data_IF_632005950669
#
_entry.id   IF_632005950669
#
_cell.length_a   1.000
_cell.length_b   1.000
_cell.length_c   1.000
_cell.angle_alpha   90.00
_cell.angle_beta   90.00
_cell.angle_gamma   90.00
#
_symmetry.space_group_name_H-M   'P 1'
#
loop_
_entity.id
_entity.type
_entity.pdbx_description
1 polymer ?
#
# COMPACT_ATOMS: atom_id res chain seq x y z
N UNK A 1 23.21 -8.42 7.63
CA UNK A 1 22.98 -8.46 6.30
C UNK A 1 22.19 -10.11 6.27
N UNK A 2 21.08 -9.67 5.93
CA UNK A 2 19.90 -11.06 5.29
C UNK A 2 20.47 -11.29 4.30
N UNK A 3 21.33 -11.92 3.47
CA UNK A 3 21.68 -12.10 2.06
C UNK A 3 21.01 -12.19 1.15
N UNK A 4 19.98 -11.63 1.13
CA UNK A 4 18.86 -11.68 0.03
C UNK A 4 19.19 -10.92 -0.64
N UNK A 5 20.17 -9.86 -1.30
CA UNK A 5 20.63 -9.70 -1.99
C UNK A 5 22.30 -9.24 -1.98
N UNK A 6 23.00 -9.06 -3.76
CA UNK A 6 24.56 -8.66 -3.07
C UNK A 6 24.77 -7.35 -4.32
N UNK A 7 25.72 -6.44 -3.54
CA UNK A 7 25.63 -4.87 -4.26
C UNK A 7 26.83 -5.60 -5.54
N UNK A 8 27.26 -6.46 -5.52
CA UNK A 8 27.69 -6.93 -6.87
C UNK A 8 26.73 -7.15 -8.21
N UNK A 9 25.88 -7.53 -8.04
CA UNK A 9 24.67 -7.67 -8.58
C UNK A 9 23.26 -7.31 -8.32
N UNK A 10 22.92 -5.78 -8.41
CA UNK A 10 21.39 -4.96 -7.47
C UNK A 10 20.43 -5.27 -8.13
N UNK A 11 20.53 -5.73 -9.76
CA UNK A 11 19.28 -6.16 -10.23
C UNK A 11 18.51 -7.70 -9.71
N UNK A 12 19.30 -8.41 -8.79
CA UNK A 12 18.85 -9.58 -8.29
C UNK A 12 17.63 -9.63 -7.49
N UNK A 13 17.40 -8.25 -6.78
CA UNK A 13 16.47 -7.36 -6.14
C UNK A 13 15.10 -6.96 -7.14
N UNK A 14 13.82 -7.50 -7.18
CA UNK A 14 12.67 -7.07 -7.72
C UNK A 14 11.97 -6.67 -6.58
N UNK A 15 11.53 -5.22 -6.56
CA UNK A 15 10.46 -4.90 -5.72
C UNK A 15 9.06 -5.00 -6.64
N UNK A 16 7.91 -5.35 -6.08
CA UNK A 16 6.47 -5.55 -6.27
C UNK A 16 5.77 -4.83 -5.87
N UNK A 17 5.32 -3.37 -5.55
CA UNK A 17 4.01 -2.97 -4.68
C UNK A 17 2.92 -3.54 -4.75
N UNK A 18 2.74 -3.90 -3.17
CA UNK A 18 1.57 -4.99 -3.02
C UNK A 18 0.17 -4.80 -3.91
N UNK A 19 -0.26 -3.99 -4.16
CA UNK A 19 -1.54 -3.51 -5.06
C UNK A 19 -1.27 -3.92 -6.01
N UNK A 20 -0.67 -3.64 -6.66
CA UNK A 20 0.38 -3.63 -8.41
C UNK A 20 0.65 -5.47 -8.33
N UNK A 21 0.60 -5.98 -7.56
CA UNK A 21 1.21 -7.52 -7.34
C UNK A 21 -0.23 -8.39 -7.08
N UNK A 22 -1.41 -7.64 -6.09
CA UNK A 22 -2.95 -8.31 -6.21
C UNK A 22 -3.46 -8.50 -7.60
N UNK A 23 -3.31 -7.17 -8.13
CA UNK A 23 -3.79 -6.95 -9.59
C UNK A 23 -4.01 -7.87 -10.07
N UNK A 24 -2.43 -8.00 -10.56
CA UNK A 24 -1.51 -9.33 -11.16
C UNK A 24 -2.76 -10.70 -10.86
N UNK A 25 -2.64 -10.95 -9.78
CA UNK A 25 -3.05 -12.53 -9.23
C UNK A 25 -4.40 -12.26 -9.62
N UNK A 26 -5.05 -11.00 -9.09
CA UNK A 26 -7.06 -11.40 -9.58
C UNK A 26 -6.96 -11.34 -11.12
N UNK A 27 -6.19 -10.77 -11.59
CA UNK A 27 -6.42 -11.30 -13.33
C UNK A 27 -6.06 -12.70 -13.93
N UNK A 28 -5.46 -13.66 -13.19
CA UNK A 28 -5.54 -15.25 -13.26
C UNK A 28 -6.86 -16.10 -12.57
N UNK A 29 -7.20 -15.32 -11.78
CA UNK A 29 -8.59 -15.96 -11.08
C UNK A 29 -9.50 -15.99 -11.94
N UNK A 30 -10.30 -17.64 -11.91
CA UNK A 30 -11.57 -17.77 -12.40
C UNK A 30 -12.71 -17.50 -11.82
N UNK A 31 -13.80 -17.87 -11.84
CA UNK A 31 -14.99 -17.23 -11.07
C UNK A 31 -15.35 -18.18 -9.92
N UNK A 32 -14.69 -19.39 -10.02
CA UNK A 32 -14.70 -20.41 -8.85
C UNK A 32 -14.07 -20.16 -7.83
N UNK A 33 -12.80 -19.57 -7.89
CA UNK A 33 -11.93 -18.85 -7.24
C UNK A 33 -11.63 -17.25 -6.39
N UNK A 34 -13.42 -17.25 -6.05
CA UNK A 34 -13.43 -16.01 -6.10
C UNK A 34 -15.08 -15.44 -5.17
N UNK A 35 -15.64 -14.76 -4.40
CA UNK A 35 -16.38 -14.53 -3.69
C UNK A 35 -16.77 -13.13 -4.72
N UNK A 36 -18.31 -13.28 -5.33
CA UNK A 36 -18.89 -12.07 -5.51
C UNK A 36 -19.68 -11.69 -4.37
N UNK A 37 -19.30 -10.13 -3.74
CA UNK A 37 -20.50 -10.20 -2.34
C UNK A 37 -22.07 -10.12 -3.10
N UNK A 38 -21.96 -9.08 -4.37
CA UNK A 38 -23.33 -9.01 -4.69
C UNK A 38 -24.14 -10.19 -4.79
N UNK A 39 -23.82 -11.77 -4.97
CA UNK A 39 -24.35 -12.70 -5.40
C UNK A 39 -25.03 -13.20 -4.10
N UNK A 40 -24.58 -12.70 -2.87
CA UNK A 40 -25.02 -13.33 -1.81
C UNK A 40 -26.71 -12.95 -1.70
N UNK A 41 -27.17 -13.85 -2.06
CA UNK A 41 -28.99 -13.70 -1.06
C UNK A 41 -28.89 -14.05 0.31
N UNK A 42 -29.78 -13.77 0.78
CA UNK A 42 -29.42 -13.83 1.82
C UNK A 42 -30.07 -15.72 2.39
N UNK A 43 -29.07 -15.96 3.37
CA UNK A 43 -29.18 -17.46 3.11
C UNK A 43 -30.49 -17.78 4.11
N UNK A 44 -31.48 -17.57 4.51
CA UNK A 44 -32.92 -18.10 4.85
C UNK A 44 -33.62 -19.19 4.66
N UNK A 45 -33.36 -20.26 5.32
CA UNK A 45 -34.91 -21.05 5.49
C UNK A 45 -34.35 -22.80 5.11
N UNK A 46 -33.49 -23.34 6.26
CA UNK A 46 -34.23 -24.83 6.45
C UNK A 46 -35.49 -24.91 7.25
N UNK A 47 -36.22 -25.12 6.26
CA UNK A 47 -37.72 -25.77 6.46
C UNK A 47 -37.22 -27.14 7.21
N UNK A 48 -37.85 -26.95 8.43
CA UNK A 48 -37.97 -28.85 9.12
C UNK A 48 -39.40 -29.51 8.54
N UNK A 49 -39.18 -29.85 7.46
CA UNK A 49 -39.85 -31.06 6.53
C UNK A 49 -39.43 -31.41 5.69
N UNK A 50 -37.98 -32.66 5.83
CA UNK A 50 -37.96 -34.01 4.89
C UNK A 50 -37.33 -34.80 5.26
N UNK A 51 -38.29 -35.80 5.28
CA UNK A 51 -37.67 -37.01 6.12
C UNK A 51 -36.39 -37.98 5.06
N UNK A 52 -35.62 -38.05 5.99
CA UNK A 52 -34.11 -38.89 5.75
C UNK A 52 -34.30 -39.93 5.14
N UNK A 53 -33.74 -39.87 3.78
CA UNK A 53 -33.05 -40.95 3.01
C UNK A 53 -32.61 -40.48 2.06
N UNK A 54 -31.15 -40.84 1.86
CA UNK A 54 -30.34 -41.09 0.61
C UNK A 54 -29.40 -39.90 -0.09
N UNK A 55 -27.99 -39.76 0.55
CA UNK A 55 -27.16 -39.02 0.71
C UNK A 55 -25.55 -39.05 0.72
N UNK A 56 -25.41 -40.23 1.65
CA UNK A 56 -24.32 -40.20 2.01
C UNK A 56 -22.88 -41.01 1.26
N UNK A 57 -23.27 -41.11 -0.20
CA UNK A 57 -22.04 -41.41 -0.93
C UNK A 57 -21.49 -39.88 -1.75
N UNK A 58 -22.25 -38.95 -1.57
CA UNK A 58 -21.28 -37.66 -2.38
C UNK A 58 -20.66 -36.61 -1.47
N UNK A 59 -20.87 -37.05 -0.35
CA UNK A 59 -20.02 -36.68 0.66
C UNK A 59 -18.19 -36.58 0.80
N UNK A 60 -17.78 -37.56 0.58
CA UNK A 60 -16.18 -39.07 0.31
C UNK A 60 -15.88 -38.42 -0.64
N UNK A 61 -16.09 -37.88 -2.13
CA UNK A 61 -15.00 -37.35 -3.11
C UNK A 61 -15.14 -36.16 -3.11
N UNK A 62 -15.86 -35.36 -2.87
CA UNK A 62 -15.27 -33.34 -2.40
C UNK A 62 -14.54 -33.88 -1.90
N UNK A 63 -14.43 -34.19 -0.62
CA UNK A 63 -12.75 -34.37 0.48
C UNK A 63 -11.41 -34.91 -0.20
N UNK A 64 -11.81 -35.82 -1.46
CA UNK A 64 -10.44 -36.80 -2.03
C UNK A 64 -10.08 -35.83 -2.88
N UNK A 65 -10.92 -34.96 -3.73
CA UNK A 65 -10.21 -34.00 -4.83
C UNK A 65 -9.19 -33.00 -4.39
N UNK A 66 -9.41 -32.74 -3.32
CA UNK A 66 -9.55 -30.99 -2.60
C UNK A 66 -7.62 -31.28 -2.13
N UNK A 67 -6.90 -32.74 -2.23
CA UNK A 67 -5.65 -32.90 -2.44
C UNK A 67 -4.81 -33.23 -3.11
N UNK A 68 -5.38 -33.12 -4.70
CA UNK A 68 -4.45 -33.31 -5.72
C UNK A 68 -4.84 -32.22 -6.51
N UNK A 69 -4.23 -30.43 -6.55
CA UNK A 69 -3.60 -30.08 -7.35
C UNK A 69 -2.72 -28.58 -6.74
N UNK A 70 -1.80 -29.28 -5.81
CA UNK A 70 -1.02 -28.06 -5.05
C UNK A 70 -0.03 -27.51 -6.01
N UNK A 71 -0.36 -27.74 -7.51
CA UNK A 71 0.64 -27.30 -8.75
C UNK A 71 0.14 -25.89 -9.35
N UNK A 72 0.42 -25.23 -8.91
CA UNK A 72 0.39 -23.42 -9.40
C UNK A 72 0.85 -23.89 -11.09
N UNK A 73 0.25 -24.21 -12.16
CA UNK A 73 0.26 -23.72 -13.33
C UNK A 73 -0.11 -22.39 -13.61
N UNK A 74 1.45 -21.57 -14.13
CA UNK A 74 1.40 -20.38 -14.34
C UNK A 74 0.60 -20.53 -16.17
N UNK A 75 -0.08 -21.00 -16.09
CA UNK A 75 -0.97 -20.96 -17.69
C UNK A 75 -1.15 -18.92 -18.00
N UNK A 76 -1.18 -19.02 -19.12
CA UNK A 76 -1.05 -17.71 -19.91
C UNK A 76 -2.62 -17.14 -19.90
N UNK A 77 -3.93 -17.88 -19.22
CA UNK A 77 -5.00 -17.58 -19.35
C UNK A 77 -5.30 -16.37 -18.62
N UNK A 78 -5.97 -15.41 -19.35
CA UNK A 78 -6.78 -14.81 -19.03
C UNK A 78 -8.13 -15.13 -17.77
N UNK A 79 -8.42 -14.86 -16.76
CA UNK A 79 -9.14 -15.30 -16.03
C UNK A 79 -10.69 -14.92 -16.67
N UNK A 80 -11.45 -15.71 -16.56
CA UNK A 80 -13.19 -15.60 -16.57
C UNK A 80 -13.55 -14.50 -16.77
N UNK A 81 -13.54 -13.47 -15.60
CA UNK A 81 -14.20 -12.14 -15.02
C UNK A 81 -13.52 -11.03 -15.67
N UNK A 82 -12.47 -11.23 -16.16
CA UNK A 82 -11.45 -10.45 -17.44
C UNK A 82 -11.57 -10.53 -18.71
N UNK A 83 -12.04 -11.46 -19.58
CA UNK A 83 -13.15 -11.47 -20.29
C UNK A 83 -14.48 -10.72 -20.70
N UNK A 84 -14.63 -10.13 -19.12
CA UNK A 84 -16.18 -9.39 -19.50
C UNK A 84 -15.93 -7.95 -18.93
N UNK A 85 -13.94 -7.58 -19.31
CA UNK A 85 -13.80 -6.35 -19.49
C UNK A 85 -13.53 -6.23 -20.66
N UNK A 86 -13.81 -4.63 -21.39
CA UNK A 86 -13.27 -3.85 -22.38
C UNK A 86 -12.69 -2.94 -22.01
N UNK A 87 -12.05 -2.26 -23.47
CA UNK A 87 -10.97 -1.34 -23.33
C UNK A 87 -11.41 -0.18 -22.81
N UNK A 88 -10.44 0.42 -21.63
CA UNK A 88 -11.49 1.88 -20.79
C UNK A 88 -11.94 1.26 -19.99
N UNK A 89 -12.42 0.15 -19.34
CA UNK A 89 -13.10 -0.31 -17.91
C UNK A 89 -12.26 -0.40 -16.71
N UNK A 90 -12.57 0.29 -15.88
CA UNK A 90 -12.11 0.71 -15.00
C UNK A 90 -11.69 -0.87 -13.63
N UNK A 91 -10.88 -0.56 -12.53
CA UNK A 91 -11.01 -1.49 -11.36
C UNK A 91 -10.68 -0.82 -10.45
N UNK A 92 -10.49 -1.17 -9.17
CA UNK A 92 -9.94 -1.10 -7.83
C UNK A 92 -9.57 -2.01 -7.26
N UNK A 93 -8.12 -1.84 -7.01
CA UNK A 93 -7.93 -3.13 -5.96
C UNK A 93 -7.44 -2.01 -4.60
N UNK A 94 -8.05 -2.63 -3.40
CA UNK A 94 -8.22 -2.41 -2.24
C UNK A 94 -7.20 -3.79 -1.22
N UNK A 95 -5.83 -3.20 -1.29
CA UNK A 95 -5.32 -4.14 -0.27
C UNK A 95 -5.32 -3.58 0.88
N UNK A 96 -6.23 -4.39 1.81
CA UNK A 96 -6.55 -4.26 3.59
C UNK A 96 -5.49 -4.81 4.10
N UNK A 97 -4.59 -4.69 4.51
CA UNK A 97 -3.57 -5.38 5.08
C UNK A 97 -3.38 -5.44 6.90
N UNK A 98 -2.32 -5.58 7.54
CA UNK A 98 -2.58 -5.27 9.11
C UNK A 98 -1.96 -4.01 9.56
N UNK A 99 -1.16 -3.33 9.39
CA UNK A 99 -0.96 -1.92 9.46
C UNK A 99 -1.33 -0.85 8.32
N UNK A 100 -1.30 -1.09 7.35
CA UNK A 100 -1.87 -0.27 6.26
C UNK A 100 -3.12 -0.37 5.41
N UNK A 101 -3.58 0.41 4.72
CA UNK A 101 -4.35 -0.17 3.59
C UNK A 101 -4.08 0.88 2.24
N UNK A 102 -3.87 0.08 1.09
CA UNK A 102 -3.72 0.28 0.05
C UNK A 102 -4.40 0.09 -1.14
N UNK A 103 -4.29 1.41 -2.25
CA UNK A 103 -5.69 1.40 -3.02
C UNK A 103 -4.83 2.04 -4.46
N UNK A 104 -5.32 1.09 -5.36
CA UNK A 104 -5.15 1.77 -6.77
C UNK A 104 -5.98 1.49 -7.68
N UNK A 105 -6.14 2.55 -8.64
CA UNK A 105 -7.25 2.37 -9.73
C UNK A 105 -5.75 2.26 -10.71
N UNK A 106 -6.88 0.83 -11.72
CA UNK A 106 -6.18 0.56 -13.09
C UNK A 106 -7.30 0.78 -14.49
N UNK A 107 -7.00 1.12 -15.08
CA UNK A 107 -7.62 1.02 -16.47
C UNK A 107 -6.94 0.06 -17.20
N UNK A 108 -7.83 -0.49 -17.79
CA UNK A 108 -7.61 -2.06 -19.20
C UNK A 108 -7.17 -1.39 -20.04
N UNK A 109 -6.04 -1.45 -20.76
CA UNK A 109 -5.69 -0.85 -22.30
C UNK A 109 -5.66 -2.79 -23.42
N UNK A 110 -6.59 -2.67 -24.74
CA UNK A 110 -6.29 -4.08 -25.58
C UNK A 110 -5.51 -3.76 -26.23
N UNK A 111 -4.79 -4.44 -26.75
CA UNK A 111 -5.63 -5.69 -27.14
C UNK A 111 -4.84 -6.68 -26.28
N UNK A 112 -3.78 -6.49 -25.52
CA UNK A 112 -2.75 -7.57 -25.05
C UNK A 112 -3.45 -7.52 -23.50
N UNK A 113 -4.20 -6.86 -22.96
CA UNK A 113 -4.37 -6.07 -21.54
C UNK A 113 -3.58 -5.67 -20.35
N UNK A 114 -2.77 -4.89 -20.79
CA UNK A 114 -2.13 -4.04 -20.19
C UNK A 114 -2.58 -2.96 -19.04
N UNK A 115 -1.93 -3.07 -17.97
CA UNK A 115 -2.04 -1.78 -16.48
C UNK A 115 -2.10 -0.72 -17.10
N UNK A 116 -2.69 0.57 -17.21
CA UNK A 116 -2.38 1.81 -17.12
C UNK A 116 -3.15 1.95 -15.38
N UNK A 117 -1.77 2.42 -14.87
CA UNK A 117 -2.28 2.83 -13.29
C UNK A 117 -2.98 4.08 -13.58
N UNK A 118 -4.47 4.65 -13.31
CA UNK A 118 -5.16 5.67 -13.33
C UNK A 118 -5.04 7.02 -12.78
N UNK A 119 -4.89 6.45 -11.31
CA UNK A 119 -4.26 7.37 -9.75
C UNK A 119 -3.59 6.73 -9.48
N UNK A 120 -2.39 7.37 -8.83
CA UNK A 120 -1.61 6.81 -7.92
C UNK A 120 -1.94 6.51 -6.93
N UNK A 121 -0.72 5.25 -6.43
CA UNK A 121 -1.35 4.44 -5.21
C UNK A 121 -1.63 5.41 -3.84
N UNK A 122 -2.63 5.14 -3.29
CA UNK A 122 -3.03 5.60 -2.11
C UNK A 122 -3.44 4.99 -1.06
N UNK A 123 -2.75 5.40 0.23
CA UNK A 123 -2.97 4.99 1.12
C UNK A 123 -3.46 5.44 2.76
N UNK A 124 -3.50 4.22 4.11
CA UNK A 124 -3.26 5.18 5.35
C UNK A 124 -2.63 3.98 6.35
N UNK A 125 -2.57 4.44 7.72
CA UNK A 125 -1.96 3.69 8.57
C UNK A 125 -3.46 3.52 9.58
N UNK A 126 -4.47 2.52 8.53
CA UNK A 126 -5.87 2.28 9.19
C UNK A 126 -6.52 0.41 9.02
N UNK A 127 -5.09 -0.05 8.58
CA UNK A 127 -5.56 -1.30 9.14
C UNK A 127 -5.89 -2.08 9.95
N UNK A 128 -6.03 -3.36 9.95
CA UNK A 128 -6.52 -4.25 11.42
C UNK A 128 -5.84 -4.17 12.32
N UNK A 129 -4.91 -3.41 12.82
CA UNK A 129 -4.23 -3.14 13.78
C UNK A 129 -4.69 -1.88 14.43
N UNK A 130 -5.83 -0.84 13.67
CA UNK A 130 -6.55 0.12 14.15
C UNK A 130 -7.49 -0.92 15.29
N UNK A 131 -7.97 -2.10 15.04
CA UNK A 131 -8.78 -2.70 15.81
C UNK A 131 -8.41 -3.28 17.00
N UNK A 132 -7.33 -3.91 16.95
CA UNK A 132 -6.14 -4.24 18.06
C UNK A 132 -5.91 -3.00 19.00
N UNK A 133 -5.53 -1.53 18.22
CA UNK A 133 -5.41 -0.58 19.49
C UNK A 133 -7.01 -0.15 20.03
N UNK A 134 -8.35 -0.10 19.58
CA UNK A 134 -9.22 -0.12 20.19
C UNK A 134 -9.25 -0.94 21.11
N UNK A 135 -9.48 -2.44 21.13
CA UNK A 135 -9.31 -3.32 21.89
C UNK A 135 -8.40 -2.67 23.14
N UNK A 136 -7.16 -2.34 23.14
CA UNK A 136 -6.11 -1.95 24.40
C UNK A 136 -6.87 -0.70 24.86
N UNK A 137 -7.39 -0.14 24.31
CA UNK A 137 -8.07 1.22 25.09
C UNK A 137 -9.16 0.86 25.58
N UNK A 138 -9.80 -0.02 25.04
CA UNK A 138 -11.38 -0.78 26.43
C UNK A 138 -10.48 -1.04 27.56
N UNK A 139 -8.98 -1.99 27.37
CA UNK A 139 -8.71 -2.55 28.53
C UNK A 139 -8.08 -1.31 29.23
N UNK A 140 -7.74 -0.53 29.17
CA UNK A 140 -7.12 0.80 29.97
C UNK A 140 -8.65 1.16 30.50
N UNK A 141 -9.65 1.61 29.64
CA UNK A 141 -10.82 1.90 30.34
C UNK A 141 -11.28 1.40 31.35
N UNK A 142 -11.20 -0.44 31.13
CA UNK A 142 -11.78 -1.03 32.47
C UNK A 142 -10.61 -1.70 33.66
N UNK A 143 -9.31 -1.56 33.27
CA UNK A 143 -8.22 -1.63 33.96
C UNK A 143 -7.71 -0.96 34.63
N UNK A 144 -7.65 0.47 33.77
CA UNK A 144 -6.93 1.48 34.17
C UNK A 144 -5.03 1.32 33.23
N UNK A 145 -4.98 2.53 32.91
CA UNK A 145 -3.66 2.43 31.93
C UNK A 145 -2.75 2.56 32.55
N UNK A 146 -2.69 2.64 34.22
CA UNK A 146 -1.34 2.07 34.67
C UNK A 146 -1.03 1.02 34.61
N UNK A 147 -2.18 -0.31 34.72
CA UNK A 147 -2.20 -1.32 34.98
C UNK A 147 -1.63 -2.11 34.11
N UNK A 148 -2.43 -1.31 32.65
CA UNK A 148 -2.19 -1.91 31.45
C UNK A 148 -0.50 -1.73 30.60
N UNK A 149 0.19 -0.34 31.00
CA UNK A 149 1.37 -0.27 30.32
C UNK A 149 2.50 -1.10 31.77
N UNK A 150 2.67 -1.49 32.49
CA UNK A 150 2.85 -2.22 33.69
C UNK A 150 2.77 -3.33 33.71
N UNK A 151 2.03 -3.85 33.26
CA UNK A 151 1.94 -5.37 32.95
C UNK A 151 2.52 -5.60 31.26
N UNK A 152 2.62 -4.56 30.30
CA UNK A 152 3.07 -5.20 29.16
C UNK A 152 4.65 -4.85 29.74
N UNK A 153 5.17 -4.44 30.33
CA UNK A 153 6.72 -4.21 30.80
C UNK A 153 6.94 -5.71 31.67
N UNK A 154 6.04 -6.02 32.84
CA UNK A 154 6.46 -7.08 33.80
C UNK A 154 5.93 -8.09 33.47
N UNK A 155 5.01 -8.42 32.70
CA UNK A 155 4.86 -9.55 31.89
C UNK A 155 4.32 -9.76 30.58
N UNK A 156 5.55 -9.84 29.36
CA UNK A 156 5.25 -9.19 28.15
C UNK A 156 4.60 -10.83 27.69
N UNK A 157 4.80 -11.43 28.22
CA UNK A 157 4.68 -12.97 27.27
C UNK A 157 3.03 -13.16 27.98
N UNK A 158 2.68 -12.87 28.62
CA UNK A 158 0.90 -12.63 28.99
C UNK A 158 0.24 -12.04 28.05
N UNK A 159 1.12 -10.52 27.89
CA UNK A 159 0.51 -9.76 26.97
C UNK A 159 0.24 -10.29 25.75
N UNK A 160 1.53 -10.90 25.10
CA UNK A 160 1.20 -12.05 23.89
C UNK A 160 0.33 -12.80 23.98
N UNK A 161 0.14 -13.20 24.98
CA UNK A 161 -1.02 -14.63 24.64
C UNK A 161 -2.37 -13.73 24.72
N UNK A 162 -2.74 -12.85 25.55
CA UNK A 162 -3.55 -11.69 25.44
C UNK A 162 -4.33 -11.60 24.10
N UNK A 163 -3.01 -11.22 23.34
CA UNK A 163 -3.20 -10.42 21.97
C UNK A 163 -3.65 -11.79 20.60
N UNK A 164 -3.41 -12.66 21.31
CA UNK A 164 -3.69 -14.01 20.35
C UNK A 164 -4.82 -14.36 20.95
N UNK A 165 -5.17 -14.59 22.09
CA UNK A 165 -6.32 -14.89 22.17
C UNK A 165 -7.78 -13.88 21.80
N UNK A 166 -7.32 -13.04 21.86
CA UNK A 166 -7.88 -11.28 21.03
C UNK A 166 -8.20 -11.70 19.68
N UNK A 167 -7.08 -11.49 18.66
CA UNK A 167 -6.83 -12.22 17.65
C UNK A 167 -7.73 -13.07 16.97
N UNK A 168 -7.85 -13.91 17.92
CA UNK A 168 -8.72 -15.30 17.51
C UNK A 168 -10.25 -14.76 17.50
N UNK A 169 -10.62 -13.96 18.29
CA UNK A 169 -11.80 -13.60 18.49
C UNK A 169 -12.40 -12.25 17.29
N UNK A 170 -11.06 -11.60 17.17
CA UNK A 170 -11.16 -10.44 16.21
C UNK A 170 -12.23 -11.27 14.77
N UNK A 171 -10.82 -12.20 14.27
CA UNK A 171 -11.29 -13.12 13.06
C UNK A 171 -12.52 -14.06 12.92
N UNK A 172 -13.27 -14.25 14.31
CA UNK A 172 -14.42 -14.42 14.39
C UNK A 172 -15.82 -14.02 14.54
N UNK A 173 -15.28 -12.83 14.13
CA UNK A 173 -16.10 -11.04 14.58
C UNK A 173 -17.40 -11.56 13.27
N UNK A 174 -18.56 -10.98 13.20
CA UNK A 174 -19.33 -11.26 11.62
C UNK A 174 -20.58 -10.41 12.23
N UNK A 175 -20.97 -9.42 11.26
CA UNK A 175 -22.49 -8.67 11.39
C UNK A 175 -23.59 -9.19 12.28
N UNK A 176 -23.88 -10.43 11.17
CA UNK A 176 -25.13 -11.07 11.89
C UNK A 176 -24.85 -12.09 13.35
N UNK A 177 -23.66 -12.07 13.94
CA UNK A 177 -23.34 -12.92 14.88
C UNK A 177 -24.30 -12.01 16.01
N UNK A 178 -25.25 -13.04 16.26
CA UNK A 178 -25.79 -12.59 17.83
C UNK A 178 -25.45 -13.02 19.05
N UNK A 179 -24.63 -14.75 18.88
CA UNK A 179 -23.27 -15.18 20.54
C UNK A 179 -22.78 -14.08 20.68
N UNK A 180 -22.15 -13.55 22.02
CA UNK A 180 -21.12 -12.74 22.14
C UNK A 180 -19.64 -13.44 22.27
N UNK A 181 -18.68 -12.98 22.08
CA UNK A 181 -17.45 -13.54 22.02
C UNK A 181 -16.51 -13.46 23.47
N UNK A 182 -16.17 -14.81 23.24
CA UNK A 182 -15.53 -14.61 24.68
C UNK A 182 -13.92 -14.98 24.53
N UNK A 183 -13.36 -13.55 25.57
CA UNK A 183 -11.35 -13.27 25.68
C UNK A 183 -11.25 -14.21 26.70
N UNK A 184 -9.93 -15.05 26.45
CA UNK A 184 -9.84 -15.53 27.48
C UNK A 184 -8.86 -14.84 27.92
N UNK A 185 -8.72 -14.00 29.83
CA UNK A 185 -7.67 -13.68 29.89
C UNK A 185 -6.77 -14.42 30.77
N UNK A 186 -5.07 -14.39 30.55
CA UNK A 186 -4.25 -15.10 30.51
C UNK A 186 -4.22 -14.75 32.44
N UNK A 187 -3.99 -16.06 33.25
CA UNK A 187 -3.85 -16.29 34.13
C UNK A 187 -2.96 -15.23 35.33
N UNK A 188 -1.97 -15.23 34.63
CA UNK A 188 -1.22 -13.85 34.96
C UNK A 188 -1.72 -12.64 34.81
N UNK A 189 -2.45 -12.26 34.15
CA UNK A 189 -3.23 -10.81 34.17
C UNK A 189 -4.53 -11.04 34.81
N UNK A 190 -5.02 -11.46 35.54
CA UNK A 190 -5.95 -11.76 36.54
C UNK A 190 -5.41 -11.73 38.41
N UNK A 191 -4.04 -12.67 38.34
CA UNK A 191 -3.45 -12.48 39.29
C UNK A 191 -2.58 -11.71 39.79
N UNK A 192 -2.15 -10.81 38.69
CA UNK A 192 -1.32 -9.58 38.88
C UNK A 192 -2.52 -8.53 38.87
N UNK A 193 -3.52 -8.21 38.36
CA UNK A 193 -4.03 -7.39 38.93
C UNK A 193 -4.79 -7.08 39.87
N UNK A 194 -5.25 -8.66 40.79
CA UNK A 194 -5.49 -8.43 41.89
C UNK A 194 -4.28 -8.30 42.65
N UNK A 195 -3.41 -8.71 42.77
CA UNK A 195 -1.99 -7.99 43.80
C UNK A 195 -1.97 -6.03 43.29
N UNK A 196 -2.08 -5.59 42.32
CA UNK A 196 -2.16 -4.64 42.30
C UNK A 196 -2.77 -3.35 41.85
N UNK A 197 -4.32 -3.72 42.37
CA UNK A 197 -5.46 -2.89 42.55
C UNK A 197 -6.08 -3.74 43.90
N UNK A 198 -5.72 -4.05 44.42
CA UNK A 198 -6.35 -4.81 45.77
C UNK A 198 -8.04 -5.86 45.64
N UNK A 199 -8.44 -5.47 44.40
CA UNK A 199 -9.54 -6.38 43.90
C UNK A 199 -9.57 -7.20 42.39
N UNK A 200 -11.11 -7.78 42.19
CA UNK A 200 -11.07 -8.54 41.03
C UNK A 200 -10.97 -7.99 39.99
N UNK A 201 -10.91 -8.76 38.48
CA UNK A 201 -11.25 -8.20 37.32
C UNK A 201 -12.57 -8.11 37.16
N UNK A 202 -13.36 -8.93 37.87
CA UNK A 202 -15.03 -8.80 38.02
C UNK A 202 -15.45 -7.98 38.31
N UNK A 203 -14.62 -7.22 40.17
CA UNK A 203 -15.37 -6.25 40.56
C UNK A 203 -14.77 -4.75 39.75
N UNK A 204 -13.72 -4.94 38.93
CA UNK A 204 -13.53 -4.03 38.23
C UNK A 204 -14.44 -3.99 36.36
N UNK A 205 -14.67 -4.50 36.29
CA UNK A 205 -15.93 -4.61 34.93
C UNK A 205 -17.22 -4.00 35.49
N UNK A 206 -17.76 -4.67 36.84
CA UNK A 206 -18.83 -3.81 37.22
C UNK A 206 -18.37 -2.42 37.52
N UNK A 207 -17.65 -1.74 37.99
CA UNK A 207 -17.54 -0.85 38.29
C UNK A 207 -17.03 0.37 37.12
N UNK A 208 -16.64 -0.72 36.04
CA UNK A 208 -16.33 0.33 34.69
C UNK A 208 -17.46 0.46 34.01
N UNK A 209 -17.74 1.84 33.38
CA UNK A 209 -19.42 1.85 32.91
C UNK A 209 -18.89 1.51 31.64
N UNK A 210 -19.12 0.36 31.69
CA UNK A 210 -18.53 -0.30 30.27
C UNK A 210 -19.83 -1.39 29.94
N UNK A 211 -21.05 -1.64 29.73
CA UNK A 211 -22.53 -2.21 30.15
C UNK A 211 -22.13 -3.74 29.04
N UNK A 212 -21.55 -3.43 28.02
CA UNK A 212 -21.14 -4.24 27.06
C UNK A 212 -20.29 -5.28 26.99
N UNK A 213 -19.23 -5.22 27.98
CA UNK A 213 -18.47 -6.13 28.20
C UNK A 213 -18.79 -6.80 29.74
N UNK A 214 -18.95 -8.00 30.13
CA UNK A 214 -19.40 -8.82 31.12
C UNK A 214 -18.19 -10.00 31.48
N UNK A 215 -17.99 -10.14 33.03
CA UNK A 215 -17.19 -11.10 32.91
C UNK A 215 -17.61 -12.14 33.48
N UNK A 216 -17.69 -13.18 32.39
CA UNK A 216 -18.25 -14.40 31.89
C UNK A 216 -18.08 -15.62 33.57
N UNK A 217 -18.75 -16.51 34.01
CA UNK A 217 -18.74 -17.59 35.21
C UNK A 217 -17.51 -18.60 35.07
N UNK A 218 -16.60 -18.48 33.27
CA UNK A 218 -15.58 -19.53 33.12
C UNK A 218 -14.02 -18.22 33.68
N UNK A 219 -14.27 -17.30 33.44
CA UNK A 219 -13.32 -16.65 33.94
C UNK A 219 -12.39 -16.15 32.81
N UNK A 220 -13.68 -15.78 31.56
CA UNK A 220 -13.57 -14.70 30.43
C UNK A 220 -14.07 -13.80 30.40
N UNK A 221 -13.71 -12.55 29.49
CA UNK A 221 -14.11 -11.39 29.02
C UNK A 221 -15.37 -11.85 27.68
N UNK A 222 -16.42 -11.74 28.37
CA UNK A 222 -17.55 -11.64 27.34
C UNK A 222 -17.93 -10.51 26.62
N UNK A 223 -17.76 -9.84 25.67
CA UNK A 223 -18.22 -9.17 24.07
C UNK A 223 -19.18 -9.71 24.16
N UNK A 224 -20.25 -8.50 24.37
CA UNK A 224 -20.99 -8.39 23.61
C UNK A 224 -21.07 -8.71 21.67
N UNK A 225 -22.29 -8.85 20.60
CA UNK A 225 -22.14 -8.45 19.55
C UNK A 225 -21.37 -7.16 19.37
N UNK A 226 -22.38 -5.92 19.78
CA UNK A 226 -22.28 -4.35 19.74
C UNK A 226 -21.26 -4.25 20.08
N UNK A 227 -20.16 -4.83 21.26
CA UNK A 227 -19.34 -4.18 22.30
C UNK A 227 -18.00 -4.72 20.79
N UNK A 228 -18.20 -5.85 20.44
CA UNK A 228 -17.21 -6.30 19.08
C UNK A 228 -17.40 -5.51 17.89
N UNK A 229 -18.26 -4.59 17.45
CA UNK A 229 -18.42 -4.36 16.22
C UNK A 229 -17.79 -3.01 16.43
N UNK A 230 -18.47 -2.37 17.77
CA UNK A 230 -17.31 -1.44 18.01
C UNK A 230 -16.21 -1.28 17.81
N UNK A 231 -15.15 -1.38 18.17
CA UNK A 231 -13.51 -2.19 18.04
C UNK A 231 -13.23 -1.68 16.65
N UNK A 232 -14.22 -2.58 15.73
CA UNK A 232 -13.96 -2.13 14.43
C UNK A 232 -13.95 -0.64 13.53
N UNK A 233 -15.44 0.14 13.91
CA UNK A 233 -16.19 0.82 13.65
C UNK A 233 -14.73 2.11 13.46
N UNK A 234 -14.12 2.74 13.94
CA UNK A 234 -13.24 3.45 13.98
C UNK A 234 -12.24 3.28 12.70
N UNK A 235 -12.13 2.00 11.98
CA UNK A 235 -10.72 1.59 11.62
C UNK A 235 -11.94 1.19 10.26
N UNK A 236 -12.87 0.69 10.02
CA UNK A 236 -13.58 0.65 8.94
C UNK A 236 -14.45 2.20 8.06
N UNK A 237 -14.61 2.86 9.47
CA UNK A 237 -15.56 4.25 8.67
C UNK A 237 -14.10 4.64 7.83
N UNK A 238 -13.05 5.25 8.44
CA UNK A 238 -11.78 5.02 7.80
C UNK A 238 -11.66 4.86 6.51
N UNK A 239 -11.44 3.37 5.87
CA UNK A 239 -11.29 2.69 4.90
C UNK A 239 -12.65 3.01 4.25
N UNK A 240 -13.75 3.04 4.47
CA UNK A 240 -14.86 3.68 3.78
C UNK A 240 -14.90 4.92 3.53
N UNK A 241 -14.45 5.70 3.83
CA UNK A 241 -14.41 7.28 3.84
C UNK A 241 -13.09 7.55 2.62
N UNK A 242 -11.88 6.87 2.96
CA UNK A 242 -10.88 7.10 1.97
C UNK A 242 -11.00 6.45 0.46
N UNK A 243 -12.02 5.07 0.72
CA UNK A 243 -12.58 4.75 -0.69
C UNK A 243 -13.08 5.71 -1.22
N UNK A 244 -14.52 6.39 -0.78
CA UNK A 244 -15.57 7.47 -1.24
C UNK A 244 -14.58 8.57 -2.06
N UNK A 245 -13.34 9.23 -1.46
CA UNK A 245 -12.43 10.00 -1.80
C UNK A 245 -11.87 9.60 -2.79
N UNK A 246 -11.58 8.38 -2.84
CA UNK A 246 -11.00 7.61 -4.17
C UNK A 246 -12.52 7.97 -5.47
N UNK A 247 -13.42 7.28 -4.67
CA UNK A 247 -14.14 7.10 -5.98
C UNK A 247 -15.14 8.45 -6.42
N UNK A 248 -14.92 9.49 -5.81
CA UNK A 248 -15.37 11.12 -6.32
C UNK A 248 -14.73 11.70 -6.84
N UNK A 249 -13.12 11.05 -7.62
CA UNK A 249 -12.58 11.70 -8.28
C UNK A 249 -13.03 11.70 -9.64
N UNK A 250 -12.76 12.93 -10.63
CA UNK A 250 -12.78 12.82 -12.39
C UNK A 250 -12.81 11.72 -12.75
N UNK A 251 -11.25 11.48 -12.59
CA UNK A 251 -10.75 10.11 -13.57
C UNK A 251 -11.19 8.97 -13.33
N UNK A 252 -11.93 8.89 -11.82
CA UNK A 252 -12.77 7.40 -11.43
C UNK A 252 -13.95 6.83 -11.58
N UNK A 253 -14.36 7.42 -12.73
CA UNK A 253 -15.46 6.85 -13.45
C UNK A 253 -15.50 5.61 -13.38
N UNK A 254 -16.77 5.08 -14.15
CA UNK A 254 -17.22 3.41 -14.70
C UNK A 254 -16.35 2.56 -14.10
N UNK A 255 -16.37 2.08 -12.64
CA UNK A 255 -15.62 1.46 -12.63
C UNK A 255 -16.51 0.02 -12.04
N UNK A 256 -15.63 -0.98 -12.57
CA UNK A 256 -16.50 -2.55 -13.09
C UNK A 256 -16.39 -3.17 -11.34
N UNK A 257 -15.59 -3.05 -11.29
CA UNK A 257 -14.96 -4.16 -10.07
C UNK A 257 -14.40 -3.21 -9.13
N UNK A 258 -14.53 -3.76 -7.87
CA UNK A 258 -13.12 -3.46 -6.60
C UNK A 258 -13.09 -4.97 -6.29
N UNK A 259 -11.27 -5.27 -5.97
CA UNK A 259 -11.10 -6.39 -5.12
C UNK A 259 -10.81 -6.12 -4.11
N UNK A 260 -11.26 -6.40 -3.08
CA UNK A 260 -10.81 -6.41 -1.59
C UNK A 260 -10.09 -7.65 -1.38
N UNK A 261 -8.70 -7.00 -1.31
CA UNK A 261 -7.72 -8.24 -0.79
C UNK A 261 -6.54 -7.96 -0.09
N UNK A 262 -5.68 -9.02 0.92
CA UNK A 262 -5.16 -8.45 2.00
C UNK A 262 -5.55 -9.21 3.15
N UNK A 263 -4.71 -9.43 4.12
CA UNK A 263 -5.05 -10.05 5.20
C UNK A 263 -6.53 -9.60 5.71
N UNK A 264 -6.98 -8.29 6.36
CA UNK A 264 -8.09 -7.61 6.77
C UNK A 264 -9.03 -8.04 6.20
N UNK A 265 -9.14 -7.84 4.59
CA UNK A 265 -9.99 -8.13 3.80
C UNK A 265 -10.86 -9.74 3.64
N UNK A 266 -10.13 -10.65 4.72
CA UNK A 266 -11.14 -12.06 5.35
C UNK A 266 -12.06 -11.59 6.56
N UNK A 267 -12.35 -10.13 7.27
CA UNK A 267 -12.63 -9.72 7.62
C UNK A 267 -14.77 -9.30 7.57
N UNK A 268 -15.71 -10.37 7.65
CA UNK A 268 -17.12 -10.36 7.32
C UNK A 268 -17.40 -8.87 7.73
N UNK A 269 -16.88 -7.94 8.83
CA UNK A 269 -17.34 -6.83 9.16
C UNK A 269 -17.10 -5.64 7.73
N UNK A 270 -15.61 -5.80 7.37
CA UNK A 270 -15.26 -5.17 6.56
C UNK A 270 -16.12 -5.13 5.24
N UNK A 271 -15.85 -6.50 5.15
CA UNK A 271 -16.32 -6.94 3.24
C UNK A 271 -18.10 -6.34 3.42
N UNK A 272 -18.96 -6.35 4.67
CA UNK A 272 -19.95 -5.63 4.61
C UNK A 272 -20.45 -4.19 4.64
N UNK A 273 -19.45 -3.80 5.49
CA UNK A 273 -19.35 -2.32 5.45
C UNK A 273 -19.24 -1.71 3.26
N UNK A 274 -18.20 -2.25 3.10
CA UNK A 274 -17.03 -2.12 1.88
C UNK A 274 -18.78 -2.28 0.50
N UNK A 275 -19.70 -3.49 1.10
CA UNK A 275 -20.61 -3.99 0.07
C UNK A 275 -21.31 -3.11 0.38
N UNK A 276 -21.98 -2.82 1.38
CA UNK A 276 -23.24 -1.71 1.47
C UNK A 276 -22.71 -0.21 1.11
N UNK A 277 -21.25 0.21 1.39
CA UNK A 277 -20.88 1.57 0.63
C UNK A 277 -20.88 2.08 -1.15
N UNK A 278 -20.63 0.53 -1.77
CA UNK A 278 -19.95 0.37 -3.38
C UNK A 278 -20.82 -0.35 -3.90
N UNK A 279 -21.73 -1.39 -3.45
CA UNK A 279 -22.18 -2.39 -4.01
C UNK A 279 -23.33 -1.84 -4.85
N UNK A 280 -23.49 -0.64 -5.13
CA UNK A 280 -24.43 -0.22 -6.20
C UNK A 280 -23.36 0.53 -7.15
N UNK A 281 -22.06 0.82 -7.03
CA UNK A 281 -21.45 1.47 -7.87
C UNK A 281 -20.75 0.37 -8.72
N UNK A 282 -20.21 -0.48 -8.34
CA UNK A 282 -19.51 -1.70 -8.90
C UNK A 282 -19.42 -3.11 -8.22
N UNK A 283 -19.14 -4.25 -8.69
CA UNK A 283 -18.97 -5.46 -8.52
C UNK A 283 -17.88 -5.49 -7.46
N UNK A 284 -18.23 -5.63 -5.95
CA UNK A 284 -17.31 -6.25 -5.15
C UNK A 284 -16.65 -7.40 -5.02
N UNK A 285 -15.21 -7.94 -4.92
CA UNK A 285 -14.76 -9.36 -5.74
C UNK A 285 -14.08 -9.33 -4.60
N UNK A 286 -13.88 -10.89 -3.67
CA UNK A 286 -12.82 -10.80 -2.77
C UNK A 286 -12.12 -12.27 -3.49
N UNK A 287 -11.01 -12.45 -3.65
CA UNK A 287 -10.16 -13.61 -3.94
C UNK A 287 -10.22 -14.92 -2.72
N UNK A 288 -10.29 -16.33 -3.69
CA UNK A 288 -10.03 -17.20 -2.48
C UNK A 288 -8.51 -17.52 -2.04
N UNK A 289 -8.32 -17.07 -0.76
CA UNK A 289 -6.62 -17.13 -0.25
C UNK A 289 -6.60 -15.57 -0.02
N UNK A 290 -7.21 -15.26 0.31
CA UNK A 290 -7.33 -13.46 0.09
C UNK A 290 -5.66 -13.29 0.86
N UNK A 291 -5.31 -13.57 1.74
CA UNK A 291 -3.87 -13.43 2.53
C UNK A 291 -3.06 -13.87 1.86
N UNK A 292 -2.77 -14.68 1.12
CA UNK A 292 -1.90 -14.90 -0.22
C UNK A 292 -2.03 -14.23 -1.63
N UNK A 293 -2.82 -13.45 -1.85
CA UNK A 293 -2.84 -12.88 -3.18
C UNK A 293 -1.50 -12.10 -3.57
N UNK A 294 -1.18 -11.50 -2.54
CA UNK A 294 0.09 -10.45 -2.44
C UNK A 294 0.86 -11.44 -2.90
N UNK A 295 1.44 -12.30 -2.37
CA UNK A 295 2.66 -13.30 -2.43
C UNK A 295 2.87 -13.90 -3.75
N UNK A 296 1.17 -14.73 -3.88
CA UNK A 296 1.32 -15.05 -5.59
C UNK A 296 1.17 -14.13 -6.63
N UNK A 297 1.08 -12.81 -6.31
CA UNK A 297 1.06 -11.98 -7.81
C UNK A 297 2.64 -11.27 -7.65
N UNK A 298 3.32 -11.27 -6.34
CA UNK A 298 4.59 -11.21 -6.46
C UNK A 298 5.79 -12.07 -7.13
N UNK A 299 5.29 -13.62 -6.65
CA UNK A 299 5.55 -14.38 -7.78
C UNK A 299 5.54 -13.96 -9.02
N UNK A 300 3.97 -13.51 -9.96
CA UNK A 300 3.92 -13.96 -10.94
C UNK A 300 4.63 -12.71 -11.60
N UNK A 301 4.74 -11.14 -11.15
CA UNK A 301 5.33 -10.02 -11.25
C UNK A 301 7.05 -10.06 -11.55
N UNK A 302 7.24 -11.26 -10.45
CA UNK A 302 8.91 -11.65 -10.47
C UNK A 302 8.64 -12.31 -12.19
N UNK A 303 8.51 -13.23 -12.32
CA UNK A 303 8.50 -13.51 -13.85
C UNK A 303 8.28 -13.27 -14.78
N UNK A 304 7.08 -12.13 -14.47
CA UNK A 304 7.03 -11.09 -16.23
C UNK A 304 6.89 -9.66 -15.36
N UNK A 305 8.08 -8.99 -15.23
CA UNK A 305 7.99 -7.55 -14.57
C UNK A 305 7.09 -6.60 -15.92
N UNK A 306 7.42 -6.85 -17.11
CA UNK A 306 6.40 -5.74 -17.99
C UNK A 306 4.95 -6.29 -17.98
N UNK A 307 4.45 -6.95 -17.06
CA UNK A 307 3.09 -6.41 -17.27
C UNK A 307 2.31 -5.76 -17.40
N UNK A 308 3.14 -4.18 -16.02
CA UNK A 308 2.55 -3.34 -16.08
C UNK A 308 3.50 -2.45 -17.05
N UNK A 309 2.71 -1.86 -17.75
CA UNK A 309 3.62 -0.65 -18.90
C UNK A 309 3.82 0.16 -18.67
N UNK A 310 2.59 1.18 -18.13
CA UNK A 310 2.84 2.78 -17.69
C UNK A 310 2.08 2.88 -15.74
N UNK A 311 3.04 3.90 -15.50
CA UNK A 311 2.76 3.86 -13.86
C UNK A 311 2.49 5.50 -13.79
N UNK A 312 2.09 5.95 -12.47
CA UNK A 312 1.72 7.34 -12.47
C UNK A 312 2.80 7.77 -11.55
N UNK A 313 3.48 9.05 -12.01
CA UNK A 313 4.62 9.70 -11.00
C UNK A 313 4.25 9.84 -9.88
N UNK A 314 4.55 9.28 -8.35
CA UNK A 314 3.72 10.03 -7.46
C UNK A 314 4.12 11.63 -7.06
N UNK A 315 5.57 11.77 -7.53
CA UNK A 315 5.90 13.63 -6.87
C UNK A 315 6.25 14.10 -8.38
N UNK A 316 6.74 15.42 -8.38
CA UNK A 316 7.27 15.98 -9.64
C UNK A 316 9.25 15.85 -9.47
N UNK A 317 9.65 15.47 -10.29
CA UNK A 317 11.07 15.26 -10.31
C UNK A 317 11.95 16.35 -10.97
N UNK A 318 12.86 16.85 -10.63
CA UNK A 318 13.63 17.37 -11.41
C UNK A 318 15.21 17.49 -10.88
N UNK A 319 15.94 18.70 -10.86
CA UNK A 319 17.28 18.97 -10.82
C UNK A 319 17.36 20.67 -10.49
N UNK A 320 18.01 21.11 -9.51
CA UNK A 320 18.29 22.52 -9.32
C UNK A 320 19.65 23.20 -10.13
N UNK A 321 18.56 24.20 -10.68
CA UNK A 321 19.76 25.29 -11.78
C UNK A 321 19.90 26.34 -11.87
N UNK A 322 20.91 26.87 -12.64
CA UNK A 322 20.94 28.55 -12.79
C UNK A 322 20.84 28.33 -14.43
N UNK A 323 19.96 29.06 -14.69
CA UNK A 323 19.07 29.83 -15.73
C UNK A 323 19.15 31.18 -15.93
N UNK A 324 18.86 31.66 -17.40
CA UNK A 324 19.42 33.31 -17.53
C UNK A 324 18.31 34.18 -16.80
N UNK A 325 18.61 34.61 -16.24
CA UNK A 325 17.67 35.76 -15.58
C UNK A 325 16.14 36.06 -16.92
N UNK A 326 15.18 36.01 -16.40
CA UNK A 326 13.68 37.08 -17.07
C UNK A 326 13.54 37.78 -16.45
N UNK A 327 13.60 39.17 -16.55
CA UNK A 327 13.22 40.59 -16.19
C UNK A 327 11.37 40.07 -16.34
N UNK A 328 10.78 40.47 -15.42
CA UNK A 328 9.19 40.37 -14.91
C UNK A 328 8.74 38.49 -14.92
N UNK A 329 9.38 37.55 -15.69
CA UNK A 329 9.55 36.18 -15.31
C UNK A 329 9.47 36.05 -14.00
N UNK A 330 11.14 36.21 -13.39
CA UNK A 330 12.16 35.76 -12.25
C UNK A 330 11.57 36.67 -11.14
N UNK A 331 11.85 36.22 -9.73
CA UNK A 331 12.08 36.98 -9.01
C UNK A 331 13.20 37.59 -8.63
N UNK A 332 13.26 38.94 -8.53
CA UNK A 332 14.12 39.76 -8.75
C UNK A 332 15.39 39.38 -7.14
N UNK A 333 14.60 38.49 -6.38
CA UNK A 333 15.92 38.37 -4.96
C UNK A 333 16.30 37.05 -5.82
N UNK A 334 15.62 36.19 -6.76
CA UNK A 334 16.55 34.98 -7.36
C UNK A 334 17.70 35.98 -8.57
N UNK A 335 17.64 37.02 -8.42
CA UNK A 335 18.96 37.33 -9.77
C UNK A 335 20.00 37.37 -9.23
N UNK A 336 21.06 36.56 -9.81
CA UNK A 336 22.69 36.66 -9.15
C UNK A 336 23.71 36.97 -10.85
N UNK A 337 23.66 38.20 -10.35
CA UNK A 337 24.65 38.83 -11.10
C UNK A 337 26.68 38.40 -11.43
N UNK A 338 26.80 37.72 -12.35
CA UNK A 338 28.18 37.33 -12.74
C UNK A 338 28.91 37.57 -13.99
N UNK A 339 30.24 37.56 -13.83
CA UNK A 339 31.18 38.01 -15.37
C UNK A 339 29.88 38.73 -16.37
N UNK A 340 29.02 39.79 -15.65
CA UNK A 340 28.13 40.82 -16.90
C UNK A 340 26.82 39.81 -16.81
N UNK A 341 27.11 38.50 -16.60
CA UNK A 341 25.60 37.92 -17.12
C UNK A 341 24.79 37.60 -15.72
N UNK A 342 23.55 37.89 -16.12
CA UNK A 342 22.27 37.46 -15.50
C UNK A 342 21.82 36.28 -15.34
N UNK A 343 21.79 35.85 -13.85
CA UNK A 343 21.50 34.49 -14.21
C UNK A 343 20.10 34.59 -12.80
N UNK A 344 19.34 33.46 -13.28
CA UNK A 344 18.68 33.21 -12.26
C UNK A 344 18.45 31.80 -11.18
N UNK A 345 19.17 32.06 -9.74
CA UNK A 345 19.08 30.71 -9.19
C UNK A 345 18.03 29.88 -8.55
N UNK A 346 18.21 28.90 -8.28
CA UNK A 346 17.45 28.04 -7.60
C UNK A 346 16.57 26.88 -8.48
N UNK A 347 16.12 27.43 -9.73
CA UNK A 347 15.22 27.41 -10.72
C UNK A 347 15.31 25.77 -10.82
N UNK A 348 13.73 24.96 -10.67
CA UNK A 348 13.50 23.62 -10.56
C UNK A 348 13.21 23.45 -11.95
N UNK A 349 14.19 22.81 -12.77
CA UNK A 349 14.19 21.81 -13.97
C UNK A 349 13.30 20.70 -14.07
N UNK A 350 12.38 20.82 -14.47
CA UNK A 350 11.67 19.26 -13.93
C UNK A 350 11.49 18.16 -15.36
N UNK A 351 11.88 17.32 -14.70
CA UNK A 351 11.84 16.28 -15.82
C UNK A 351 10.75 15.44 -15.94
N UNK A 352 9.83 15.09 -14.75
CA UNK A 352 8.78 14.60 -15.29
C UNK A 352 8.10 15.44 -13.74
N UNK A 353 6.36 15.10 -14.22
CA UNK A 353 5.46 15.97 -13.38
C UNK A 353 4.95 15.00 -12.29
N UNK A 354 4.45 15.33 -11.30
CA UNK A 354 3.45 14.52 -10.73
C UNK A 354 2.53 14.36 -11.00
N UNK A 355 1.61 12.96 -11.08
CA UNK A 355 0.74 12.24 -11.58
C UNK A 355 0.69 12.44 -13.69
N UNK A 356 1.94 12.57 -14.33
CA UNK A 356 2.53 11.96 -15.54
C UNK A 356 2.49 10.98 -15.52
N UNK A 357 2.06 10.44 -16.96
CA UNK A 357 1.74 8.80 -16.69
C UNK A 357 2.94 8.49 -17.53
N UNK A 358 4.05 7.48 -17.18
CA UNK A 358 5.09 7.06 -17.43
C UNK A 358 5.30 5.65 -18.04
N UNK A 359 6.09 5.14 -18.80
CA UNK A 359 6.02 4.21 -19.35
C UNK A 359 7.07 3.33 -18.69
N UNK A 360 7.05 1.93 -18.84
CA UNK A 360 8.65 1.00 -18.62
C UNK A 360 9.59 1.11 -19.28
N UNK A 361 10.20 1.96 -18.62
CA UNK A 361 11.92 2.25 -19.00
C UNK A 361 12.21 4.00 -19.89
N UNK A 362 10.97 4.52 -19.72
CA UNK A 362 11.00 5.76 -20.19
C UNK A 362 12.14 6.79 -19.31
N UNK A 363 12.72 7.03 -20.60
CA UNK A 363 14.40 7.99 -19.72
C UNK A 363 13.60 9.81 -20.41
N UNK A 364 14.09 10.58 -19.63
CA UNK A 364 13.70 11.86 -19.71
C UNK A 364 15.04 12.08 -19.88
N UNK A 365 15.89 12.92 -20.71
CA UNK A 365 16.80 13.48 -21.18
C UNK A 365 17.02 14.70 -20.82
N UNK A 366 18.05 16.02 -20.32
CA UNK A 366 17.96 17.14 -20.15
C UNK A 366 19.71 17.11 -20.25
N UNK A 367 20.46 18.24 -21.37
CA UNK A 367 21.50 18.81 -21.49
C UNK A 367 22.21 20.16 -20.67
N UNK A 368 22.91 20.00 -19.60
CA UNK A 368 23.88 20.96 -18.95
C UNK A 368 25.37 21.32 -19.31
N UNK A 369 25.56 22.79 -18.99
CA UNK A 369 26.92 22.86 -18.76
C UNK A 369 27.12 23.36 -17.65
N UNK A 370 28.75 23.14 -17.45
CA UNK A 370 29.35 23.65 -16.07
C UNK A 370 28.76 25.33 -15.73
N UNK A 371 29.07 25.43 -14.89
CA UNK A 371 29.02 27.30 -15.08
C UNK A 371 30.27 28.16 -14.76
N UNK A 372 31.20 27.16 -14.53
CA UNK A 372 32.48 27.88 -14.93
C UNK A 372 33.71 27.01 -15.97
N UNK A 373 34.39 27.36 -17.06
CA UNK A 373 34.96 26.33 -17.57
C UNK A 373 36.14 25.44 -16.93
N UNK A 374 36.53 26.52 -15.73
CA UNK A 374 37.34 25.79 -14.79
C UNK A 374 37.07 24.59 -14.22
N UNK A 375 35.69 24.21 -14.17
CA UNK A 375 35.25 23.45 -12.75
C UNK A 375 35.63 21.85 -12.71
N UNK A 376 36.19 21.88 -12.19
CA UNK A 376 36.77 20.51 -12.52
C UNK A 376 35.60 18.90 -11.36
N UNK A 377 34.24 19.75 -10.91
CA UNK A 377 33.43 18.78 -10.45
C UNK A 377 32.50 19.22 -10.86
N UNK A 378 31.26 18.81 -11.20
CA UNK A 378 29.63 18.94 -11.39
C UNK A 378 29.01 18.08 -10.36
N UNK A 379 28.01 18.84 -9.79
CA UNK A 379 27.43 18.23 -8.55
C UNK A 379 25.68 18.78 -9.01
N UNK A 380 25.07 18.06 -9.28
CA UNK A 380 23.27 17.64 -9.61
C UNK A 380 22.73 17.25 -8.55
N UNK A 381 22.11 18.48 -7.76
CA UNK A 381 21.10 17.72 -6.91
C UNK A 381 19.81 17.66 -7.22
N UNK A 382 19.18 16.73 -7.30
CA UNK A 382 18.18 16.00 -7.66
C UNK A 382 16.42 16.16 -6.39
N UNK A 383 15.84 17.00 -6.53
CA UNK A 383 14.42 17.64 -5.96
C UNK A 383 13.03 16.69 -6.52
N UNK A 384 12.62 16.92 -5.30
CA UNK A 384 11.16 15.89 -5.56
C UNK A 384 10.37 16.62 -5.05
N UNK A 385 8.86 17.11 -5.24
CA UNK A 385 7.82 17.47 -4.76
C UNK A 385 6.26 16.74 -4.82
N UNK A 386 5.36 17.12 -4.23
CA UNK A 386 4.00 16.77 -4.28
C UNK A 386 3.37 17.69 -5.24
N UNK A 387 3.90 19.14 -5.53
CA UNK A 387 3.15 19.64 -6.89
C UNK A 387 3.35 19.68 -8.05
N UNK A 388 2.19 19.83 -8.88
CA UNK A 388 3.37 19.81 -10.18
C UNK A 388 3.59 21.10 -10.51
N UNK A 389 3.06 22.50 -9.98
CA UNK A 389 3.20 23.71 -10.71
C UNK A 389 4.55 24.49 -9.72
N UNK A 390 5.94 23.13 -9.73
CA UNK A 390 6.74 24.10 -9.03
C UNK A 390 7.98 24.64 -10.14
N UNK A 391 8.49 25.92 -9.32
CA UNK A 391 9.31 26.74 -10.05
C UNK A 391 10.75 26.82 -9.53
N UNK A 392 10.69 26.40 -8.71
CA UNK A 392 12.11 27.21 -7.32
C UNK A 392 12.04 25.46 -6.87
N UNK A 393 13.56 25.39 -6.46
CA UNK A 393 13.61 24.85 -5.34
C UNK A 393 13.99 25.05 -4.07
N UNK A 394 13.57 26.28 -4.00
CA UNK A 394 13.18 26.53 -2.54
C UNK A 394 12.02 27.38 -1.57
N UNK A 395 10.88 26.63 -2.76
CA UNK A 395 9.49 26.44 -2.17
C UNK A 395 9.42 25.14 -1.17
N UNK A 396 8.31 25.76 -0.82
CA UNK A 396 7.53 24.62 0.62
C UNK A 396 7.51 23.81 -0.07
N UNK A 397 7.85 22.55 0.35
CA UNK A 397 7.57 21.17 0.42
C UNK A 397 8.43 20.70 -0.96
N UNK A 398 9.22 21.36 -1.35
CA UNK A 398 10.18 20.39 -2.67
C UNK A 398 11.64 20.07 -1.59
N UNK A 399 11.84 19.09 -1.92
CA UNK A 399 12.96 18.10 -1.22
C UNK A 399 13.73 17.44 -1.90
N UNK A 400 15.10 17.49 -1.27
CA UNK A 400 16.08 17.18 -2.31
C UNK A 400 16.38 15.22 -1.78
N UNK A 401 16.23 14.83 -2.53
CA UNK A 401 16.37 13.17 -2.55
C UNK A 401 17.48 12.70 -3.12
N UNK A 402 18.00 13.29 -4.07
CA UNK A 402 19.87 12.55 -4.64
C UNK A 402 20.73 13.59 -4.95
N UNK A 403 21.90 12.91 -4.80
CA UNK A 403 22.97 13.75 -5.85
C UNK A 403 24.12 13.22 -6.62
N UNK A 404 24.15 13.64 -7.94
CA UNK A 404 24.75 13.25 -9.00
C UNK A 404 26.04 13.85 -8.88
N UNK A 405 27.38 13.38 -8.34
CA UNK A 405 28.74 13.95 -8.22
C UNK A 405 29.73 13.27 -9.55
N UNK A 406 29.80 14.10 -10.48
CA UNK A 406 30.59 14.17 -11.65
C UNK A 406 31.90 14.50 -11.73
N UNK A 407 33.10 13.50 -11.59
CA UNK A 407 34.35 14.22 -11.66
C UNK A 407 34.84 14.42 -13.40
N UNK A 408 35.48 16.04 -13.15
CA UNK A 408 35.59 16.70 -14.58
C UNK A 408 37.38 16.36 -15.08
N UNK A 409 37.90 15.82 -14.30
CA UNK A 409 39.28 15.88 -14.29
C UNK A 409 39.61 14.92 -15.58
N UNK A 410 41.04 14.95 -15.98
CA UNK A 410 41.80 14.35 -16.96
C UNK A 410 41.36 14.60 -18.82
N UNK A 411 40.43 15.70 -18.82
CA UNK A 411 40.95 16.28 -19.82
C UNK A 411 42.39 16.76 -20.71
N UNK A 412 42.87 15.89 -21.46
CA UNK A 412 43.96 16.75 -22.12
C UNK A 412 43.75 16.93 -23.63
N UNK A 413 42.59 16.52 -24.01
CA UNK A 413 42.05 16.82 -25.56
C UNK A 413 41.41 18.05 -25.19
N UNK A 414 41.27 18.79 -26.14
CA UNK A 414 40.63 20.23 -26.82
C UNK A 414 39.18 20.39 -26.06
N UNK A 415 39.05 20.52 -24.89
CA UNK A 415 37.82 20.73 -24.51
C UNK A 415 36.63 21.85 -25.31
N UNK A 416 35.97 21.72 -25.87
CA UNK A 416 34.95 22.54 -26.95
C UNK A 416 34.82 22.95 -25.61
N UNK A 417 34.28 24.89 -26.15
CA UNK A 417 34.00 25.65 -25.59
C UNK A 417 33.21 26.12 -25.09
N UNK A 418 32.14 24.66 -25.09
CA UNK A 418 30.93 24.66 -23.72
C UNK A 418 30.72 22.71 -23.93
N UNK A 419 31.50 22.47 -22.56
CA UNK A 419 31.42 21.28 -22.27
C UNK A 419 30.11 20.90 -22.02
N UNK A 420 29.18 19.65 -22.74
CA UNK A 420 27.98 19.32 -22.24
C UNK A 420 28.00 18.12 -21.45
N UNK A 421 27.19 18.43 -20.27
CA UNK A 421 26.88 17.18 -19.30
C UNK A 421 25.24 16.73 -19.61
N UNK A 422 25.20 15.63 -19.59
CA UNK A 422 23.74 14.82 -19.94
C UNK A 422 23.34 14.39 -18.98
N UNK A 423 22.10 15.22 -18.54
CA UNK A 423 21.21 14.03 -17.07
C UNK A 423 20.53 13.51 -17.51
N UNK A 424 20.27 12.16 -17.31
CA UNK A 424 19.22 11.47 -17.62
C UNK A 424 18.34 10.72 -16.18
N UNK A 425 17.54 10.82 -16.66
CA UNK A 425 16.71 10.16 -15.02
C UNK A 425 15.57 8.93 -16.08
N UNK A 426 15.50 7.80 -15.80
CA UNK A 426 15.00 6.69 -16.40
C UNK A 426 13.94 6.63 -14.91
N UNK A 427 12.77 6.33 -15.51
CA UNK A 427 11.16 6.35 -14.36
C UNK A 427 10.76 4.85 -15.57
N UNK A 428 9.49 4.88 -14.48
CA UNK A 428 8.88 3.63 -15.21
C UNK A 428 8.98 2.24 -14.26
N UNK A 429 10.25 1.95 -13.43
CA UNK A 429 10.40 1.07 -12.86
C UNK A 429 10.18 1.31 -11.38
N UNK A 430 10.35 0.31 -10.51
CA UNK A 430 10.16 0.25 -9.06
C UNK A 430 10.69 1.15 -8.85
N UNK A 431 11.87 1.79 -8.98
CA UNK A 431 12.76 2.47 -8.63
C UNK A 431 12.91 3.51 -9.70
N UNK A 432 13.81 4.63 -9.21
CA UNK A 432 14.15 6.03 -10.16
C UNK A 432 15.47 5.85 -10.22
N UNK A 433 16.83 5.70 -11.42
CA UNK A 433 17.79 5.60 -11.43
C UNK A 433 18.36 7.27 -12.35
N UNK A 434 18.81 7.67 -12.02
CA UNK A 434 19.40 9.04 -12.40
C UNK A 434 20.60 9.17 -12.78
N UNK A 435 21.23 9.31 -14.06
CA UNK A 435 22.80 9.44 -14.46
C UNK A 435 23.33 10.82 -14.61
N UNK A 436 24.58 11.02 -14.67
CA UNK A 436 25.35 12.31 -15.34
C UNK A 436 26.27 11.66 -15.99
N UNK A 437 26.49 12.17 -17.82
CA UNK A 437 27.46 11.74 -18.32
C UNK A 437 28.08 13.00 -18.64
N UNK A 438 29.23 12.94 -18.56
CA UNK A 438 30.17 13.99 -19.59
C UNK A 438 30.21 13.85 -20.95
N UNK A 439 29.83 14.28 -21.97
CA UNK A 439 29.71 14.04 -23.47
C UNK A 439 31.34 13.57 -23.67
N UNK A 440 32.09 15.05 -23.35
CA UNK A 440 33.52 14.75 -23.83
C UNK A 440 34.37 13.74 -23.51
N UNK A 441 33.97 13.15 -22.29
CA UNK A 441 34.58 11.67 -22.11
C UNK A 441 33.92 10.61 -21.72
N UNK A 442 33.21 10.90 -21.55
CA UNK A 442 32.07 9.86 -21.39
C UNK A 442 32.22 9.14 -20.53
N UNK A 443 32.50 9.70 -19.53
CA UNK A 443 32.75 9.34 -17.91
C UNK A 443 31.60 9.66 -17.80
N UNK A 444 30.88 8.65 -16.75
CA UNK A 444 29.33 8.85 -15.95
C UNK A 444 29.28 8.80 -14.59
N UNK A 445 28.27 9.10 -13.61
CA UNK A 445 27.67 9.02 -12.60
C UNK A 445 26.61 8.47 -12.76
N UNK A 446 26.41 7.18 -11.80
CA UNK A 446 25.11 6.97 -11.57
C UNK A 446 24.70 7.28 -10.33
N UNK A 447 23.18 6.83 -9.73
CA UNK A 447 22.86 6.78 -8.14
C UNK A 447 20.99 6.42 -8.40
N UNK A 448 21.02 5.72 -7.41
CA UNK A 448 19.30 5.15 -7.59
C UNK A 448 19.02 6.24 -6.36
N UNK A 449 18.15 6.93 -6.61
CA UNK A 449 17.48 7.78 -5.82
C UNK A 449 16.46 6.97 -4.38
N UNK A 450 17.13 7.65 -3.24
CA UNK A 450 16.40 7.05 -1.97
C UNK A 450 15.35 8.12 -1.26
N UNK A 451 14.49 7.02 -1.50
CA UNK A 451 13.02 7.25 -1.12
C UNK A 451 12.54 7.22 0.32
N UNK A 452 13.53 6.29 1.31
CA UNK A 452 13.07 5.65 2.53
C UNK A 452 13.74 6.67 3.85
N UNK A 453 15.10 7.48 2.97
CA UNK A 453 15.51 8.57 4.37
C UNK A 453 14.83 9.84 4.23
N UNK A 454 13.61 10.13 4.57
CA UNK A 454 12.97 11.27 5.17
C UNK A 454 13.19 11.38 6.63
#
# INVERSE_FOLDING_TARGET
QAGMASPENPEQLIIALEPEAASIYCRKLRLHQMIDLSSRAPVNGYSPSDTIGTGFTQGKEHVRRNRQSRTFMVENVIGEIWSELEEGDRYIVVDSGGGTVDMTVHQIRLPEGHLKELYKATGGPYGSLGVDYEFEKLLCKIFGEDFIEQFKIKRPAAWVDLMIAFESRKRAAAPDRTNPLNITLPFSFIDYYKKFRGHSVEHALRKSNVDFVKWSSQGMLRMSPDAMNALFKPTIDQIVQHLSEVFDKPEVTNVKFLFLVGGFAESPLLQQAVQSAFGSRCRVIIPQDVGLTILKGAVLFGLDPAVIKVRRSPLTYGVGVLNRFVEGKHPPEKLLVKDGTRWCTDVFDKFISADQSVALGETVTRSYTPAKPSQLVIVINIYSSEQDSVSFITEPGVKKCGTLRLDLTGTDAAVPNRREIKTLMQFGDTEIKAMAVDVATSKSVKVGIDFLNY
#
